data_IF_092509109384
#
_entry.id   IF_092509109384
#
_cell.length_a   1.000
_cell.length_b   1.000
_cell.length_c   1.000
_cell.angle_alpha   90.00
_cell.angle_beta   90.00
_cell.angle_gamma   90.00
#
_symmetry.space_group_name_H-M   'P 1'
#
loop_
_entity.id
_entity.type
_entity.pdbx_description
1 polymer ?
#
# COMPACT_ATOMS: atom_id res chain seq x y z
N UNK A 1 23.10 -15.14 19.54
CA UNK A 1 22.28 -14.98 20.43
C UNK A 1 20.97 -14.61 19.64
N UNK A 2 19.98 -15.35 19.99
CA UNK A 2 18.48 -14.73 18.82
C UNK A 2 17.96 -13.72 19.70
N UNK A 3 17.95 -12.47 18.95
CA UNK A 3 17.07 -11.51 18.75
C UNK A 3 15.74 -11.63 19.21
N UNK A 4 15.51 -10.27 20.52
CA UNK A 4 13.87 -10.49 20.33
C UNK A 4 13.05 -9.78 19.77
N UNK A 5 11.98 -9.66 19.47
CA UNK A 5 11.06 -9.26 18.65
C UNK A 5 10.57 -8.47 19.69
N UNK A 6 10.27 -7.10 19.15
CA UNK A 6 9.15 -5.86 20.42
C UNK A 6 8.13 -5.41 19.10
N UNK A 7 7.06 -5.41 19.62
CA UNK A 7 5.97 -4.41 18.76
C UNK A 7 5.79 -3.93 19.34
N UNK A 8 6.03 -2.31 18.40
CA UNK A 8 5.64 -0.84 18.71
C UNK A 8 4.72 -0.30 17.69
N UNK A 9 3.81 0.42 18.37
CA UNK A 9 2.54 1.61 17.59
C UNK A 9 3.02 2.68 17.63
N UNK A 10 2.64 3.26 16.56
CA UNK A 10 2.23 4.52 16.47
C UNK A 10 1.46 5.64 17.38
N UNK A 11 1.44 6.90 17.08
CA UNK A 11 0.18 7.53 17.41
C UNK A 11 -0.95 7.43 16.68
N UNK A 12 -0.88 6.85 15.37
CA UNK A 12 -2.32 6.41 14.52
C UNK A 12 -2.67 5.08 15.01
N UNK A 13 -2.11 3.65 15.88
CA UNK A 13 -2.40 3.32 15.73
C UNK A 13 -1.73 1.65 15.13
N UNK A 14 -0.95 2.14 14.41
CA UNK A 14 -0.54 1.27 12.99
C UNK A 14 1.30 0.90 14.05
N UNK A 15 1.37 -0.49 13.76
CA UNK A 15 2.23 -1.57 14.62
C UNK A 15 3.76 -1.92 13.66
N UNK A 16 4.55 -1.98 14.33
CA UNK A 16 5.60 -2.56 13.47
C UNK A 16 6.59 -3.50 14.23
N UNK A 17 7.88 -3.96 13.82
CA UNK A 17 8.55 -5.16 14.76
C UNK A 17 9.72 -4.54 14.71
N UNK A 18 10.64 -4.32 15.50
CA UNK A 18 11.91 -4.01 16.36
C UNK A 18 12.52 -5.28 16.42
N UNK A 19 13.49 -5.40 16.02
CA UNK A 19 14.40 -6.36 15.80
C UNK A 19 15.29 -5.95 17.10
N UNK A 20 15.49 -6.52 18.89
CA UNK A 20 16.17 -6.25 19.49
C UNK A 20 15.97 -4.55 20.34
N UNK A 21 16.41 -4.48 21.64
CA UNK A 21 16.41 -4.00 22.98
C UNK A 21 16.85 -2.09 21.96
N UNK A 22 18.05 -2.19 21.68
CA UNK A 22 18.37 -1.30 21.01
C UNK A 22 17.31 -0.76 19.90
N UNK A 23 17.02 -1.35 19.13
CA UNK A 23 15.88 -1.07 17.72
C UNK A 23 14.76 -0.39 18.16
N UNK A 24 14.14 -1.04 19.55
CA UNK A 24 13.26 -0.42 20.53
C UNK A 24 13.02 0.62 20.99
N UNK A 25 14.53 1.16 21.54
CA UNK A 25 15.04 2.34 22.22
C UNK A 25 15.29 3.48 21.18
N UNK A 26 15.54 3.02 20.33
CA UNK A 26 15.78 3.80 19.00
C UNK A 26 14.22 4.97 18.19
N UNK A 27 13.78 3.94 18.58
CA UNK A 27 12.14 4.48 18.17
C UNK A 27 11.31 5.12 18.87
N UNK A 28 11.57 4.96 20.40
CA UNK A 28 10.51 5.48 21.43
C UNK A 28 10.71 7.19 21.23
N UNK A 29 12.08 7.34 21.05
CA UNK A 29 12.22 9.47 20.75
C UNK A 29 11.67 9.77 19.81
N UNK A 30 11.10 9.17 18.76
CA UNK A 30 10.78 8.86 17.42
C UNK A 30 8.54 9.11 17.47
N UNK A 31 8.45 8.69 18.86
CA UNK A 31 7.52 8.57 19.27
C UNK A 31 6.32 7.48 18.83
N UNK A 32 7.35 6.60 18.99
CA UNK A 32 6.59 5.02 18.75
C UNK A 32 6.57 4.58 20.38
N UNK A 33 5.70 3.92 20.86
CA UNK A 33 5.68 3.24 22.11
C UNK A 33 5.49 1.40 22.24
N UNK A 34 6.28 0.69 22.80
CA UNK A 34 5.80 -0.67 23.10
C UNK A 34 4.15 -0.90 23.01
N UNK A 35 4.19 -1.95 22.42
CA UNK A 35 2.61 -2.81 22.17
C UNK A 35 2.40 -4.07 22.17
N UNK A 36 1.47 -4.61 22.52
CA UNK A 36 1.30 -6.21 22.75
C UNK A 36 1.81 -6.36 20.86
N UNK A 37 1.66 -7.76 20.58
CA UNK A 37 1.10 -8.37 19.57
C UNK A 37 -0.08 -7.73 18.22
N UNK A 38 0.51 -7.43 17.29
CA UNK A 38 -0.92 -7.11 16.55
C UNK A 38 -2.48 -7.89 16.53
N UNK A 39 -3.91 -7.50 16.77
CA UNK A 39 -4.63 -7.71 16.04
C UNK A 39 -5.48 -7.89 15.08
N UNK A 40 -6.31 -9.17 14.75
CA UNK A 40 -6.69 -8.76 13.44
C UNK A 40 -7.22 -7.60 12.76
N UNK A 41 -7.29 -6.66 13.38
CA UNK A 41 -8.37 -5.23 13.42
C UNK A 41 -6.94 -4.13 13.24
N UNK A 42 -6.11 -4.49 13.18
CA UNK A 42 -4.65 -3.43 13.48
C UNK A 42 -4.18 -3.61 11.92
N UNK A 43 -3.53 -2.30 11.96
CA UNK A 43 -2.39 -2.52 10.81
C UNK A 43 -1.00 -2.74 11.51
N UNK A 44 -0.27 -3.10 10.04
CA UNK A 44 0.83 -3.58 10.45
C UNK A 44 1.55 -2.91 8.90
N UNK A 45 2.82 -2.55 10.13
CA UNK A 45 3.86 -2.30 8.54
C UNK A 45 4.43 -3.40 8.24
N UNK A 46 4.65 -3.63 6.68
CA UNK A 46 5.43 -4.83 6.19
C UNK A 46 6.62 -4.52 5.26
N UNK A 47 7.47 -5.29 4.75
CA UNK A 47 8.31 -4.92 3.86
C UNK A 47 8.21 -6.48 3.02
N UNK A 48 8.37 -5.70 1.78
CA UNK A 48 8.49 -7.19 0.37
C UNK A 48 10.12 -7.17 0.55
N UNK A 49 10.55 -8.74 0.75
CA UNK A 49 12.00 -9.19 0.93
C UNK A 49 12.64 -8.72 -0.06
N UNK A 50 12.23 -8.88 -1.75
CA UNK A 50 12.84 -8.77 -2.85
C UNK A 50 13.25 -7.32 -3.52
N UNK A 51 11.72 -6.48 -3.28
CA UNK A 51 11.82 -5.18 -3.69
C UNK A 51 12.30 -4.31 -2.57
N UNK A 52 12.17 -4.29 -1.28
CA UNK A 52 12.76 -3.39 -0.28
C UNK A 52 11.30 -2.59 0.17
N UNK A 53 9.91 -2.50 -0.50
CA UNK A 53 8.74 -1.78 -0.65
C UNK A 53 8.15 -1.72 0.79
N UNK A 54 7.54 -0.69 1.56
CA UNK A 54 7.17 -0.72 2.70
C UNK A 54 5.85 -0.64 2.40
N UNK A 55 4.56 -0.86 3.29
CA UNK A 55 3.41 -0.91 2.77
C UNK A 55 2.66 -1.21 4.52
N UNK A 56 1.25 -0.92 4.58
CA UNK A 56 0.60 -1.26 5.51
C UNK A 56 -0.27 -1.70 5.09
N UNK A 57 -0.27 -3.21 5.73
CA UNK A 57 -1.84 -4.40 5.85
C UNK A 57 -2.39 -4.89 7.02
N UNK A 58 -3.54 -4.94 6.94
CA UNK A 58 -4.27 -5.39 8.14
C UNK A 58 -3.48 -6.94 8.75
N UNK A 59 -3.58 -6.75 9.88
CA UNK A 59 -2.50 -7.70 10.91
C UNK A 59 -3.08 -9.54 10.53
N UNK A 60 -4.70 -9.33 10.35
CA UNK A 60 -5.39 -10.66 10.48
C UNK A 60 -4.66 -11.51 8.56
N UNK A 61 -4.09 -10.36 8.04
CA UNK A 61 -3.63 -11.31 6.34
C UNK A 61 -2.32 -11.04 6.61
N UNK A 62 -1.64 -10.95 7.68
CA UNK A 62 -0.08 -10.62 7.98
C UNK A 62 0.17 -12.40 7.01
N UNK A 63 0.17 -13.25 7.02
CA UNK A 63 0.56 -14.82 6.94
C UNK A 63 0.05 -14.87 5.96
N UNK A 64 -0.81 -14.91 5.26
CA UNK A 64 -1.40 -14.83 3.81
C UNK A 64 -0.26 -14.15 3.25
N UNK A 65 0.33 -12.64 3.15
CA UNK A 65 0.98 -11.73 2.57
C UNK A 65 2.94 -12.69 2.86
N UNK A 66 3.21 -13.27 4.18
CA UNK A 66 4.35 -13.48 4.04
C UNK A 66 4.62 -14.86 2.97
N UNK A 67 3.53 -14.99 2.66
CA UNK A 67 3.89 -16.57 1.51
C UNK A 67 4.08 -15.79 0.08
N UNK A 68 3.63 -14.55 0.16
CA UNK A 68 4.34 -13.66 -1.01
C UNK A 68 5.55 -13.08 -0.86
N UNK A 69 6.15 -13.07 0.23
CA UNK A 69 7.29 -12.44 0.41
C UNK A 69 7.26 -10.75 0.70
N UNK A 70 6.39 -10.79 1.83
CA UNK A 70 5.84 -9.50 2.72
C UNK A 70 6.23 -9.96 4.00
N UNK A 71 7.33 -9.21 5.35
CA UNK A 71 7.55 -9.38 6.31
C UNK A 71 7.48 -8.27 7.09
N UNK A 72 6.82 -8.32 8.06
CA UNK A 72 6.80 -7.65 9.40
C UNK A 72 7.77 -6.53 9.48
N UNK A 73 7.90 -5.60 9.53
CA UNK A 73 9.14 -4.48 9.38
C UNK A 73 9.15 -3.95 10.32
N UNK A 74 10.46 -3.07 10.45
CA UNK A 74 10.99 -1.92 11.25
C UNK A 74 9.60 -0.58 10.87
N UNK A 75 9.44 0.25 11.79
CA UNK A 75 8.92 1.48 11.36
C UNK A 75 9.87 2.16 10.01
N UNK A 76 8.65 2.77 9.51
CA UNK A 76 9.26 3.21 8.40
C UNK A 76 10.41 4.85 8.94
N UNK A 77 11.61 5.18 8.12
CA UNK A 77 12.13 6.33 8.81
C UNK A 77 10.88 7.53 8.66
N UNK A 78 10.78 8.41 9.47
CA UNK A 78 9.76 9.53 9.16
C UNK A 78 10.85 10.57 7.57
N UNK A 79 9.50 10.83 6.84
CA UNK A 79 10.31 11.20 5.90
C UNK A 79 10.43 12.92 6.36
N UNK A 80 11.83 13.46 5.95
CA UNK A 80 11.89 15.09 6.38
C UNK A 80 11.54 15.86 5.09
N UNK A 81 10.19 16.03 5.31
CA UNK A 81 9.07 17.03 4.99
C UNK A 81 10.04 18.19 4.24
N UNK A 82 11.09 18.56 5.35
CA UNK A 82 11.52 19.63 5.20
C UNK A 82 12.80 19.94 4.16
N UNK A 83 13.66 18.93 3.87
CA UNK A 83 14.46 18.65 3.12
C UNK A 83 14.58 17.83 2.18
N UNK A 84 13.49 16.86 2.16
CA UNK A 84 13.26 16.16 0.67
C UNK A 84 12.62 16.91 -0.45
N UNK A 85 13.18 17.75 -1.54
CA UNK A 85 12.97 18.00 -2.69
C UNK A 85 11.74 17.61 -3.08
N UNK A 86 11.23 16.20 -3.56
CA UNK A 86 10.28 15.46 -4.42
C UNK A 86 8.91 15.90 -3.77
N UNK A 87 8.72 16.80 -2.41
CA UNK A 87 7.95 16.95 -1.90
C UNK A 87 7.27 17.93 -1.89
N UNK A 88 7.94 18.34 -2.92
CA UNK A 88 7.14 19.71 -3.46
C UNK A 88 5.85 19.38 -4.40
N UNK A 89 4.51 19.73 -3.56
CA UNK A 89 3.06 19.78 -4.51
C UNK A 89 3.26 19.01 -5.81
N UNK A 90 3.31 17.81 -6.05
CA UNK A 90 2.69 17.51 -7.39
C UNK A 90 1.11 17.34 -7.37
N UNK A 91 1.36 18.85 -7.88
CA UNK A 91 -0.10 19.21 -8.46
C UNK A 91 -0.64 17.75 -9.03
N UNK A 92 -1.72 17.45 -8.34
CA UNK A 92 -2.40 16.09 -9.25
C UNK A 92 -2.82 16.16 -10.32
N UNK A 93 -2.06 15.35 -11.30
CA UNK A 93 -2.08 15.02 -13.03
C UNK A 93 -3.36 15.30 -13.07
N UNK A 94 -3.86 16.19 -13.78
CA UNK A 94 -5.59 15.63 -14.05
C UNK A 94 -5.73 14.46 -14.55
N UNK A 95 -6.53 13.67 -13.93
CA UNK A 95 -6.89 13.03 -14.20
C UNK A 95 -7.35 12.46 -15.40
N UNK A 96 -7.03 11.51 -16.59
CA UNK A 96 -7.64 11.40 -17.95
C UNK A 96 -9.11 11.09 -17.37
N UNK A 97 -9.75 12.57 -17.73
CA UNK A 97 -11.53 12.22 -17.79
C UNK A 97 -11.12 11.31 -18.73
N UNK A 98 -11.95 9.63 -18.53
CA UNK A 98 -12.63 8.68 -19.58
C UNK A 98 -13.69 9.51 -20.25
N UNK A 99 -13.61 10.06 -21.54
CA UNK A 99 -14.40 10.28 -22.34
C UNK A 99 -14.86 9.15 -22.53
N UNK A 100 -16.88 9.59 -22.12
CA UNK A 100 -17.64 8.59 -22.33
C UNK A 100 -18.03 9.11 -23.62
N UNK A 101 -17.15 8.58 -24.72
CA UNK A 101 -17.73 8.87 -26.37
C UNK A 101 -18.90 7.42 -26.16
N UNK A 102 -19.84 8.28 -25.94
CA UNK A 102 -21.60 7.35 -26.27
C UNK A 102 -21.24 7.63 -27.71
N UNK A 103 -20.15 6.84 -28.74
CA UNK A 103 -20.71 6.53 -30.02
C UNK A 103 -21.99 5.77 -30.30
N UNK A 104 -22.70 6.81 -30.30
CA UNK A 104 -23.66 6.76 -31.39
C UNK A 104 -24.14 6.93 -32.37
N UNK A 105 -22.84 6.14 -33.35
CA UNK A 105 -22.85 6.17 -34.93
C UNK A 105 -23.44 4.57 -35.13
N UNK A 106 -24.94 4.89 -35.80
CA UNK A 106 -25.26 4.50 -36.51
C UNK A 106 -25.17 4.27 -37.72
N UNK A 107 -24.25 2.69 -38.14
CA UNK A 107 -24.18 2.75 -39.78
C UNK A 107 -23.93 1.47 -40.17
N UNK A 108 -25.08 0.89 -40.37
CA UNK A 108 -24.94 -0.27 -41.08
C UNK A 108 -26.01 -0.25 -42.53
N UNK A 109 -24.82 0.15 -43.80
CA UNK A 109 -25.05 -0.06 -45.39
C UNK A 109 -25.80 -0.79 -45.84
N UNK A 110 -27.12 -0.94 -46.81
CA UNK A 110 -26.90 -1.28 -47.50
C UNK A 110 -26.26 -2.93 -48.48
N UNK A 111 -27.20 -3.88 -48.29
CA UNK A 111 -27.40 -5.00 -49.25
C UNK A 111 -28.24 -5.35 -50.42
N UNK A 112 -28.69 -4.92 -51.39
CA UNK A 112 -29.51 -5.92 -52.08
C UNK A 112 -29.92 -6.92 -52.16
N UNK A 113 -31.27 -7.43 -52.59
CA UNK A 113 -31.89 -8.21 -52.38
C UNK A 113 -33.04 -8.61 -53.62
N UNK A 114 -32.95 -8.97 -54.51
CA UNK A 114 -34.06 -9.09 -55.63
C UNK A 114 -34.98 -10.34 -55.20
N UNK A 115 -36.07 -10.52 -55.28
CA UNK A 115 -36.74 -11.71 -55.52
C UNK A 115 -38.59 -11.40 -56.60
N UNK A 116 -38.63 -11.62 -57.78
CA UNK A 116 -39.75 -11.54 -57.99
C UNK A 116 -40.40 -13.28 -58.03
N UNK A 117 -42.34 -12.55 -58.16
CA UNK A 117 -42.54 -13.85 -58.66
C UNK A 117 -43.27 -14.84 -57.97
N UNK A 118 -44.28 -15.00 -57.41
CA UNK A 118 -45.29 -16.05 -57.78
C UNK A 118 -46.56 -15.78 -57.73
#
# INVERSE_FOLDING_TARGET
>A
MAKTNYWLTDGYGNKAVAVGVEERDRWVPRGWTEATEPVDGERVWMRHTDHGGHQLFAAGVVETWRALGWEPSAPPEPVDVLHDAQLVDVAAAPTPTAQSTTDNSTTETAASGNTKGK
#
